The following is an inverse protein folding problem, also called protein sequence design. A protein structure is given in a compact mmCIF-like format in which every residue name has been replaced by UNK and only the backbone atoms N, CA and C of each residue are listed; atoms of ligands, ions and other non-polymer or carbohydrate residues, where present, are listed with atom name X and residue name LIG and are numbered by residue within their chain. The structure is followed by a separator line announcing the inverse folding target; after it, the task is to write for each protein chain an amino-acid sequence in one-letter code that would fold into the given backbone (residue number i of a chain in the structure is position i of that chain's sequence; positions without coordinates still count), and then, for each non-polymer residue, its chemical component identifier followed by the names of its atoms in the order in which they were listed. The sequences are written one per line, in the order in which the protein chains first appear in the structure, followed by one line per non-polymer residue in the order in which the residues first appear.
data_IF_245625895623
#
_entry.id   IF_245625895623
#
_cell.length_a   1.000
_cell.length_b   1.000
_cell.length_c   1.000
_cell.angle_alpha   90.00
_cell.angle_beta   90.00
_cell.angle_gamma   90.00
#
_symmetry.space_group_name_H-M   'P 1'
#
loop_
_entity.id
_entity.type
_entity.pdbx_description
1 polymer ?
#
# COMPACT_ATOMS: atom_id res chain seq x y z
N UNK A 1 19.97 69.76 6.61
CA UNK A 1 20.07 68.54 7.26
C UNK A 1 18.23 68.48 7.27
N UNK A 2 18.42 67.23 7.44
CA UNK A 2 16.77 66.71 7.72
C UNK A 2 16.12 65.92 6.40
N UNK A 3 16.85 64.66 6.35
CA UNK A 3 16.01 63.61 5.51
C UNK A 3 14.39 63.25 5.97
N UNK A 4 13.38 63.50 4.98
CA UNK A 4 12.40 63.02 5.05
C UNK A 4 12.46 61.76 4.84
N UNK A 5 11.85 60.59 5.65
CA UNK A 5 11.82 58.99 5.55
C UNK A 5 10.97 59.06 4.47
N UNK A 6 10.82 58.39 3.78
CA UNK A 6 10.18 57.76 2.84
C UNK A 6 9.85 55.87 3.92
N UNK A 7 8.75 56.16 4.31
CA UNK A 7 8.08 54.85 4.92
C UNK A 7 7.67 54.01 3.64
N UNK A 8 8.90 53.40 3.07
CA UNK A 8 7.94 52.02 2.29
C UNK A 8 7.30 50.88 3.40
N UNK A 9 6.26 51.47 3.13
CA UNK A 9 4.88 50.40 3.69
C UNK A 9 5.40 48.97 3.00
N UNK A 10 5.74 47.86 3.07
CA UNK A 10 5.98 46.50 2.40
C UNK A 10 4.17 46.45 3.47
N UNK A 11 3.61 46.55 2.54
CA UNK A 11 2.22 45.07 3.17
C UNK A 11 3.28 43.81 3.13
N UNK A 12 2.83 43.60 4.05
CA UNK A 12 3.05 41.83 4.55
C UNK A 12 2.26 41.25 4.37
N UNK A 13 2.04 41.05 2.82
CA UNK A 13 0.62 39.72 2.89
C UNK A 13 1.30 38.98 3.97
N UNK A 14 -0.23 38.60 4.81
CA UNK A 14 -0.42 37.62 5.49
C UNK A 14 0.20 36.13 4.97
N UNK A 15 1.74 35.45 5.40
CA UNK A 15 1.99 34.08 4.66
C UNK A 15 0.50 32.94 5.63
N UNK A 16 -0.61 33.04 4.55
CA UNK A 16 -1.55 31.91 4.53
C UNK A 16 -1.01 31.02 5.96
N UNK A 17 -1.91 30.90 7.06
CA UNK A 17 -1.19 30.43 8.35
C UNK A 17 -2.14 28.96 8.11
N UNK A 18 -0.89 27.95 7.67
CA UNK A 18 -1.72 26.44 7.45
C UNK A 18 -2.48 25.90 8.51
N UNK A 19 -3.59 25.55 8.64
CA UNK A 19 -4.58 25.06 9.35
C UNK A 19 -3.52 24.09 10.57
N UNK A 20 -3.54 24.36 11.34
CA UNK A 20 -3.56 23.39 12.42
C UNK A 20 -3.73 21.61 11.93
N UNK A 21 -2.93 20.37 12.42
CA UNK A 21 -3.61 19.08 12.42
C UNK A 21 -5.33 19.24 12.96
N UNK A 22 -5.34 19.67 14.19
CA UNK A 22 -6.51 19.73 15.14
C UNK A 22 -7.35 20.64 13.86
N UNK A 23 -7.16 21.44 13.47
CA UNK A 23 -8.07 22.30 12.59
C UNK A 23 -9.15 21.39 11.50
N UNK A 24 -7.49 21.16 10.68
CA UNK A 24 -8.22 20.27 9.26
C UNK A 24 -9.05 19.17 10.25
N UNK A 25 -9.17 18.28 10.57
CA UNK A 25 -9.75 17.59 11.77
C UNK A 25 -11.36 17.67 12.08
N UNK A 26 -11.03 18.82 12.30
CA UNK A 26 -12.16 19.50 13.14
C UNK A 26 -13.23 19.96 11.85
N UNK A 27 -12.95 20.63 9.92
CA UNK A 27 -13.47 20.23 9.09
C UNK A 27 -13.93 19.31 8.78
N UNK A 28 -13.23 18.61 8.63
CA UNK A 28 -13.59 17.01 8.37
C UNK A 28 -14.90 16.58 8.96
N UNK A 29 -14.53 16.62 9.97
CA UNK A 29 -15.32 15.78 10.97
C UNK A 29 -16.91 16.92 10.75
N UNK A 30 -16.72 18.15 10.72
CA UNK A 30 -18.35 18.66 10.35
C UNK A 30 -18.64 18.52 9.41
N UNK A 31 -18.02 18.35 8.39
CA UNK A 31 -18.61 17.88 6.83
C UNK A 31 -19.45 16.87 6.71
N UNK A 32 -18.79 15.50 8.30
CA UNK A 32 -19.74 14.50 7.95
C UNK A 32 -21.02 14.03 8.91
N UNK A 33 -20.91 15.48 10.21
CA UNK A 33 -21.72 14.86 10.88
C UNK A 33 -23.15 14.41 10.76
N UNK A 34 -23.56 13.72 11.49
CA UNK A 34 -24.98 12.98 11.34
C UNK A 34 -24.81 11.96 10.14
N UNK A 35 -24.16 11.38 9.42
CA UNK A 35 -24.17 10.63 8.65
C UNK A 35 -23.40 9.19 8.50
N UNK A 36 -22.07 9.78 9.80
CA UNK A 36 -21.27 8.19 9.55
C UNK A 36 -20.74 8.88 11.15
N UNK A 37 -20.40 7.40 11.81
CA UNK A 37 -19.26 7.45 13.12
C UNK A 37 -17.96 8.13 13.03
N UNK A 38 -17.81 9.25 13.64
CA UNK A 38 -16.65 9.87 13.52
C UNK A 38 -15.17 9.94 13.64
N UNK A 39 -14.94 8.70 14.43
CA UNK A 39 -13.38 8.09 14.32
C UNK A 39 -12.85 7.65 13.39
N UNK A 40 -13.83 6.74 12.28
CA UNK A 40 -13.11 6.19 11.46
C UNK A 40 -12.66 7.38 10.31
N UNK A 41 -13.44 8.73 10.12
CA UNK A 41 -13.10 9.76 9.25
C UNK A 41 -11.85 10.12 9.88
N UNK A 42 -12.07 10.71 10.87
CA UNK A 42 -10.51 11.13 11.89
C UNK A 42 -9.27 9.78 11.30
N UNK A 43 -9.85 8.68 12.14
CA UNK A 43 -8.38 7.60 11.41
C UNK A 43 -7.94 7.85 9.86
N UNK A 44 -9.19 7.85 8.84
CA UNK A 44 -8.93 8.02 7.08
C UNK A 44 -7.83 8.87 7.11
N UNK A 45 -8.68 10.33 7.74
CA UNK A 45 -7.79 11.79 7.45
C UNK A 45 -5.87 11.31 7.94
N UNK A 46 -6.53 11.07 9.15
CA UNK A 46 -4.25 10.74 10.00
C UNK A 46 -3.71 9.62 9.37
N UNK A 47 -4.07 8.37 8.41
CA UNK A 47 -4.14 7.86 7.65
C UNK A 47 -3.05 8.24 6.32
N UNK A 48 -4.23 9.01 5.54
CA UNK A 48 -4.03 9.65 4.05
C UNK A 48 -2.80 10.55 4.38
N UNK A 49 -3.03 11.74 5.54
CA UNK A 49 -2.03 12.69 5.98
C UNK A 49 -0.76 12.13 5.53
N UNK A 50 -0.62 11.17 6.51
CA UNK A 50 0.59 10.61 7.06
C UNK A 50 1.58 9.80 5.68
N UNK A 51 0.63 8.84 5.11
CA UNK A 51 0.57 8.29 3.75
C UNK A 51 1.37 9.31 2.37
N UNK A 52 0.51 10.40 2.83
CA UNK A 52 1.40 11.53 2.08
C UNK A 52 2.31 12.48 2.25
N UNK A 53 2.51 12.43 3.52
CA UNK A 53 3.96 13.26 4.13
C UNK A 53 5.01 12.17 3.59
N UNK A 54 4.62 10.84 4.51
CA UNK A 54 5.52 9.81 3.98
C UNK A 54 6.59 9.88 2.15
N UNK A 55 5.26 9.83 1.07
CA UNK A 55 5.20 9.94 -0.17
C UNK A 55 6.38 10.99 -0.74
N UNK A 56 6.50 11.95 0.04
CA UNK A 56 6.93 13.06 0.11
C UNK A 56 8.88 13.53 0.66
N UNK A 57 8.78 12.27 1.30
CA UNK A 57 10.13 12.10 1.43
C UNK A 57 10.80 11.77 0.69
N UNK A 58 12.53 12.93 0.50
CA UNK A 58 12.85 12.10 -0.71
C UNK A 58 14.33 11.25 -0.30
N UNK A 59 14.01 10.68 0.63
CA UNK A 59 14.95 9.81 1.72
C UNK A 59 14.69 8.59 0.46
N UNK A 60 15.29 7.81 -0.08
CA UNK A 60 14.92 6.50 -0.73
C UNK A 60 15.54 5.36 0.25
N UNK A 61 15.42 3.84 -0.40
CA UNK A 61 15.93 2.96 0.15
C UNK A 61 17.08 2.84 -0.61
N UNK A 62 18.17 2.44 0.26
CA UNK A 62 19.62 2.73 -0.29
C UNK A 62 20.17 1.30 -1.21
N UNK A 63 19.03 0.18 -1.06
CA UNK A 63 19.25 -0.95 -2.13
C UNK A 63 18.41 -1.22 -3.01
N UNK A 64 18.62 -2.44 -4.20
CA UNK A 64 17.59 -3.10 -4.66
C UNK A 64 16.33 -2.79 -4.34
N UNK A 65 15.15 -2.13 -5.48
CA UNK A 65 13.77 -2.23 -4.49
C UNK A 65 13.12 -2.99 -5.41
N UNK A 66 13.58 -3.17 -7.17
CA UNK A 66 12.73 -4.46 -7.86
C UNK A 66 14.03 -5.85 -7.83
N UNK A 67 13.25 -6.44 -7.74
CA UNK A 67 14.23 -8.19 -7.74
C UNK A 67 13.28 -9.20 -8.76
N UNK A 68 14.01 -9.48 -9.56
CA UNK A 68 13.56 -10.99 -10.46
C UNK A 68 13.32 -12.15 -9.83
N UNK A 69 11.75 -12.06 -9.00
CA UNK A 69 11.71 -13.47 -8.43
C UNK A 69 11.31 -14.48 -9.29
N UNK A 70 11.27 -14.80 -10.24
CA UNK A 70 10.60 -16.00 -11.60
C UNK A 70 11.31 -17.27 -11.21
N UNK A 71 12.38 -16.57 -11.10
CA UNK A 71 13.95 -18.14 -11.03
C UNK A 71 14.46 -18.05 -9.71
N UNK A 72 13.71 -17.38 -8.98
CA UNK A 72 14.55 -17.45 -7.40
C UNK A 72 14.19 -18.62 -6.87
N UNK A 73 15.22 -19.13 -5.97
CA UNK A 73 14.61 -20.32 -5.34
C UNK A 73 13.50 -20.21 -4.18
N UNK A 74 13.11 -21.40 -3.51
CA UNK A 74 12.32 -21.31 -2.61
C UNK A 74 13.45 -21.06 -1.54
N UNK A 75 13.88 -20.11 -0.59
CA UNK A 75 14.30 -20.22 0.76
C UNK A 75 13.41 -20.84 1.86
N UNK A 76 14.33 -21.45 2.26
CA UNK A 76 13.79 -22.52 3.25
C UNK A 76 13.67 -21.21 4.72
N UNK A 77 12.10 -20.91 4.56
CA UNK A 77 12.05 -19.83 4.68
C UNK A 77 10.61 -20.20 6.00
N UNK A 78 10.05 -19.46 6.85
CA UNK A 78 8.57 -19.68 7.84
C UNK A 78 7.51 -19.98 7.16
N UNK A 79 6.88 -20.79 7.83
CA UNK A 79 5.40 -21.52 7.22
C UNK A 79 4.69 -19.85 6.11
N UNK A 80 4.54 -19.14 6.54
CA UNK A 80 4.20 -17.39 6.17
C UNK A 80 4.47 -17.03 4.79
N UNK A 81 5.62 -17.05 4.80
CA UNK A 81 6.83 -16.56 3.51
C UNK A 81 6.70 -17.91 2.80
N UNK A 82 6.59 -19.00 3.11
CA UNK A 82 6.85 -19.98 1.76
C UNK A 82 5.48 -20.16 1.38
N UNK A 83 4.16 -19.94 1.90
CA UNK A 83 2.65 -20.20 1.51
C UNK A 83 2.50 -18.24 0.09
N UNK A 84 3.30 -17.82 1.07
CA UNK A 84 3.21 -16.40 -0.08
C UNK A 84 4.27 -16.91 -1.45
N UNK A 85 5.17 -17.34 -1.10
CA UNK A 85 5.96 -17.57 -2.53
C UNK A 85 5.57 -18.71 -3.35
N UNK A 86 4.31 -19.93 -2.72
CA UNK A 86 3.57 -20.68 -3.51
C UNK A 86 2.55 -19.80 -4.24
N UNK A 87 1.76 -18.64 -3.55
CA UNK A 87 1.11 -17.66 -4.33
C UNK A 87 1.53 -17.63 -5.84
N UNK A 88 2.31 -17.11 -5.58
CA UNK A 88 3.03 -16.34 -6.09
C UNK A 88 3.44 -17.12 -7.42
N UNK A 89 3.95 -18.18 -7.10
CA UNK A 89 4.46 -19.54 -8.64
C UNK A 89 3.33 -19.58 -8.82
N UNK A 90 1.74 -19.85 -8.39
CA UNK A 90 0.66 -20.67 -8.33
C UNK A 90 0.14 -19.78 -9.78
N UNK A 91 0.34 -18.02 -9.14
CA UNK A 91 0.02 -17.08 -10.29
C UNK A 91 0.62 -16.85 -11.81
N UNK A 92 2.45 -17.08 -11.46
CA UNK A 92 3.19 -17.21 -12.39
C UNK A 92 3.18 -18.41 -13.39
N UNK A 93 2.70 -19.49 -12.60
CA UNK A 93 2.07 -20.69 -13.82
C UNK A 93 0.85 -20.66 -14.72
N UNK A 94 0.13 -19.71 -14.27
CA UNK A 94 -1.45 -19.18 -15.28
C UNK A 94 -0.38 -18.39 -16.09
N UNK A 95 -1.41 -17.10 -15.77
CA UNK A 95 -1.42 -15.60 -16.28
C UNK A 95 -0.73 -14.77 -15.76
N UNK A 96 0.08 -15.18 -14.88
CA UNK A 96 0.34 -14.13 -13.75
C UNK A 96 -0.27 -13.30 -13.18
N UNK A 97 -1.42 -13.01 -12.66
CA UNK A 97 -2.44 -12.44 -11.98
C UNK A 97 -2.97 -13.22 -11.13
N UNK A 98 -3.52 -12.41 -9.71
CA UNK A 98 -4.33 -12.87 -8.75
C UNK A 98 -5.58 -12.07 -9.46
N UNK A 99 -6.72 -12.37 -9.17
CA UNK A 99 -8.11 -11.71 -9.07
C UNK A 99 -8.97 -11.60 -7.77
N UNK A 100 -9.40 -10.25 -8.00
CA UNK A 100 -9.84 -9.93 -6.75
C UNK A 100 -11.64 -9.72 -6.92
N UNK A 101 -12.29 -9.65 -6.88
CA UNK A 101 -13.73 -9.94 -7.80
C UNK A 101 -13.99 -9.50 -9.64
N UNK A 102 -13.69 -8.52 -10.27
CA UNK A 102 -13.64 -8.59 -11.67
C UNK A 102 -12.11 -7.81 -11.22
N UNK A 103 -11.36 -7.51 -11.01
CA UNK A 103 -10.10 -7.16 -10.87
C UNK A 103 -8.90 -7.58 -11.14
N UNK A 104 -8.25 -7.81 -11.53
CA UNK A 104 -6.87 -8.38 -12.20
C UNK A 104 -5.82 -7.81 -11.48
N UNK A 105 -4.92 -8.20 -11.09
CA UNK A 105 -3.24 -8.07 -10.49
C UNK A 105 -2.31 -8.36 -11.07
N UNK A 106 -1.65 -7.65 -11.80
CA UNK A 106 -0.30 -8.31 -12.25
C UNK A 106 0.91 -9.04 -10.91
N UNK A 107 1.24 -9.78 -10.29
CA UNK A 107 1.96 -9.72 -10.07
C UNK A 107 3.61 -9.57 -10.19
N UNK A 108 4.57 -8.98 -9.81
CA UNK A 108 5.77 -8.73 -9.93
C UNK A 108 7.18 -9.37 -9.23
N UNK A 109 6.51 -9.95 -7.53
CA UNK A 109 7.30 -10.49 -6.66
C UNK A 109 6.56 -10.80 -5.02
N UNK A 110 7.54 -11.54 -4.74
CA UNK A 110 7.24 -11.74 -3.03
C UNK A 110 8.33 -11.09 -1.71
N UNK A 111 8.17 -11.34 -1.05
CA UNK A 111 9.21 -10.82 -0.13
C UNK A 111 10.28 -9.58 -0.95
N UNK A 112 8.98 -8.46 -1.32
CA UNK A 112 10.11 -7.22 -1.58
C UNK A 112 10.53 -6.41 -1.58
N UNK A 113 12.07 -5.69 -0.95
CA UNK A 113 12.92 -5.07 -0.37
C UNK A 113 11.73 -3.54 -0.30
N UNK A 114 11.17 -3.30 0.80
CA UNK A 114 10.78 -1.97 1.35
C UNK A 114 11.66 -0.94 2.22
N UNK A 115 12.44 -1.53 3.36
CA UNK A 115 13.03 -0.64 4.15
C UNK A 115 14.10 -1.37 4.87
N UNK A 116 15.47 -1.41 5.65
CA UNK A 116 16.39 -0.85 6.58
C UNK A 116 17.79 -1.15 5.46
N UNK A 117 18.90 -1.12 6.07
CA UNK A 117 20.36 -1.10 5.48
C UNK A 117 20.74 -2.38 5.34
N UNK A 118 21.96 -2.85 4.87
CA UNK A 118 23.02 -4.32 5.40
C UNK A 118 23.01 -4.90 6.37
N UNK A 119 23.02 -3.71 7.53
CA UNK A 119 22.89 -4.27 9.31
C UNK A 119 21.69 -4.74 9.55
N UNK A 120 20.46 -4.29 9.06
CA UNK A 120 19.05 -4.79 9.85
C UNK A 120 18.57 -5.92 8.87
N UNK A 121 17.82 -6.47 9.54
CA UNK A 121 17.00 -7.38 8.77
C UNK A 121 16.01 -6.41 7.75
N UNK A 122 16.27 -6.20 6.59
CA UNK A 122 15.34 -5.23 5.78
C UNK A 122 13.89 -5.97 6.05
N UNK A 123 13.20 -4.84 6.27
CA UNK A 123 11.63 -5.36 5.74
C UNK A 123 11.04 -5.12 4.28
N UNK A 124 10.36 -6.14 4.18
CA UNK A 124 9.73 -6.56 3.25
C UNK A 124 8.10 -6.81 2.98
N UNK A 125 7.86 -6.13 1.69
CA UNK A 125 6.49 -6.49 1.71
C UNK A 125 6.33 -8.03 1.15
N UNK A 126 4.78 -8.62 1.61
CA UNK A 126 4.53 -9.89 0.92
C UNK A 126 4.50 -10.18 -0.38
N UNK A 127 3.78 -9.57 -0.62
CA UNK A 127 3.68 -9.19 -2.36
C UNK A 127 3.04 -8.33 -3.10
N UNK A 128 4.18 -8.01 -3.94
CA UNK A 128 2.83 -6.56 -4.88
C UNK A 128 3.26 -7.24 -6.41
N UNK A 129 2.24 -6.34 -6.43
CA UNK A 129 1.53 -6.41 -7.79
C UNK A 129 1.56 -5.18 -8.51
N UNK A 130 0.73 -4.68 -9.32
CA UNK A 130 0.21 -3.62 -10.29
C UNK A 130 -1.05 -4.14 -10.99
N UNK A 131 -1.89 -3.24 -10.76
CA UNK A 131 -2.98 -2.64 -11.11
C UNK A 131 -3.42 -2.53 -12.74
N UNK A 132 -4.25 -2.89 -13.74
CA UNK A 132 -4.14 -2.58 -14.94
C UNK A 132 -3.53 -1.32 -15.48
N UNK A 133 -4.44 0.02 -14.62
CA UNK A 133 -4.24 1.20 -14.25
C UNK A 133 -2.55 1.50 -14.13
N UNK A 134 -1.89 1.16 -13.80
CA UNK A 134 -0.20 1.40 -13.25
C UNK A 134 -0.03 1.91 -11.81
N UNK A 135 -1.45 1.63 -11.17
CA UNK A 135 -1.20 1.70 -9.66
C UNK A 135 -0.55 0.21 -8.82
N UNK A 136 0.64 0.77 -7.79
CA UNK A 136 0.97 -0.31 -7.13
C UNK A 136 0.57 -1.20 -6.04
N UNK A 137 0.10 -2.40 -6.11
CA UNK A 137 -0.25 -3.18 -5.14
C UNK A 137 0.80 -3.76 -3.71
N UNK A 138 0.10 -3.52 -3.20
CA UNK A 138 0.74 -4.25 -1.61
C UNK A 138 -0.25 -5.52 -1.28
N UNK A 139 -0.32 -6.93 -1.59
CA UNK A 139 -0.88 -7.37 -0.57
C UNK A 139 0.40 -8.08 0.56
N UNK A 140 -0.50 -7.64 1.47
CA UNK A 140 -0.04 -8.08 3.24
C UNK A 140 -0.62 -9.26 3.60
N UNK A 141 -0.02 -10.35 3.90
CA UNK A 141 -0.69 -11.28 3.96
C UNK A 141 -0.77 -11.90 5.63
N UNK A 142 -1.57 -11.99 6.14
CA UNK A 142 -1.58 -12.92 7.30
C UNK A 142 -1.96 -14.54 7.60
N UNK A 143 -1.09 -15.34 7.82
CA UNK A 143 -1.38 -16.57 8.20
C UNK A 143 -1.80 -17.23 9.09
N UNK A 144 -1.25 -17.06 9.99
CA UNK A 144 -0.93 -17.58 11.53
C UNK A 144 -0.89 -16.44 12.59
N UNK A 145 -0.79 -15.00 12.14
CA UNK A 145 -0.17 -14.22 13.08
C UNK A 145 -1.56 -13.41 14.06
N UNK A 146 -1.49 -12.72 15.19
CA UNK A 146 -2.62 -12.43 15.99
C UNK A 146 -3.18 -10.83 15.79
N UNK A 147 -1.83 -10.11 14.65
CA UNK A 147 -2.32 -9.11 14.48
C UNK A 147 -3.41 -8.79 13.93
N UNK A 148 -4.38 -7.83 14.75
CA UNK A 148 -5.44 -7.06 14.14
C UNK A 148 -5.43 -6.39 12.89
N UNK A 149 -6.66 -6.58 11.86
CA UNK A 149 -6.85 -6.04 10.67
C UNK A 149 -5.91 -4.65 10.74
N UNK A 150 -6.25 -3.68 11.79
CA UNK A 150 -5.41 -2.20 11.81
C UNK A 150 -4.30 -2.17 11.62
N UNK A 151 -3.53 -3.26 12.07
CA UNK A 151 -1.85 -3.33 12.14
C UNK A 151 -1.36 -4.00 10.60
N UNK A 152 -2.14 -4.92 10.07
CA UNK A 152 -1.95 -5.17 8.93
C UNK A 152 -2.29 -3.98 7.83
N UNK A 153 -3.18 -3.01 8.19
CA UNK A 153 -3.43 -2.08 7.37
C UNK A 153 -2.10 -1.04 7.19
N UNK A 154 -1.23 -0.88 8.56
CA UNK A 154 -0.85 -0.15 8.84
C UNK A 154 1.03 -0.22 8.30
N UNK A 155 1.22 -1.91 8.45
CA UNK A 155 2.36 -2.53 7.89
C UNK A 155 1.97 -2.23 6.15
N UNK A 156 0.89 -2.19 5.73
CA UNK A 156 0.79 -2.44 4.51
C UNK A 156 1.40 -1.00 4.02
N UNK A 157 0.64 -0.05 4.45
CA UNK A 157 0.37 1.73 4.34
C UNK A 157 2.23 1.70 4.14
N UNK A 158 2.63 1.56 5.42
CA UNK A 158 4.30 1.60 6.15
C UNK A 158 5.09 1.28 4.48
N UNK A 159 5.03 0.11 4.17
CA UNK A 159 5.60 -0.57 2.50
C UNK A 159 5.12 0.11 1.28
N UNK A 160 3.81 0.58 0.86
CA UNK A 160 3.85 1.74 -0.14
C UNK A 160 3.71 3.06 0.25
N UNK A 161 3.72 3.51 1.38
CA UNK A 161 4.43 4.67 1.42
C UNK A 161 5.87 4.88 1.31
N UNK A 162 6.88 3.82 1.48
CA UNK A 162 8.20 3.86 1.16
C UNK A 162 8.28 3.37 -0.50
N UNK A 163 7.54 2.45 -1.05
CA UNK A 163 7.81 2.46 -2.74
C UNK A 163 7.89 3.49 -3.23
N UNK A 164 6.55 4.18 -2.51
CA UNK A 164 5.89 5.53 -3.20
C UNK A 164 6.87 6.78 -3.22
N UNK A 165 7.81 6.89 -2.23
CA UNK A 165 9.10 7.52 -2.28
C UNK A 165 9.58 8.05 -4.09
N UNK A 166 9.70 9.02 -4.42
CA UNK A 166 10.09 9.00 -5.47
C UNK A 166 11.50 8.40 -6.08
N UNK A 167 12.81 8.46 -5.32
CA UNK A 167 14.19 8.08 -5.40
C UNK A 167 13.70 6.10 -5.20
N UNK A 168 12.86 5.71 -4.51
CA UNK A 168 12.48 4.35 -4.82
C UNK A 168 11.28 3.84 -5.74
N UNK A 169 10.27 4.71 -6.25
CA UNK A 169 9.57 4.74 -7.10
C UNK A 169 10.22 4.04 -8.73
N UNK A 170 11.25 5.54 -9.00
CA UNK A 170 12.30 5.31 -10.10
C UNK A 170 13.13 4.27 -10.39
N UNK A 171 13.56 3.62 -8.89
CA UNK A 171 14.03 2.30 -9.10
C UNK A 171 13.27 1.01 -9.28
N UNK A 172 11.95 1.05 -9.40
CA UNK A 172 10.75 0.09 -9.38
C UNK A 172 10.47 -0.03 -10.98
N UNK A 173 10.26 1.60 -11.30
CA UNK A 173 10.09 1.85 -13.17
C UNK A 173 10.99 1.18 -13.44
N UNK A 174 12.51 1.65 -13.29
CA UNK A 174 13.10 0.78 -13.85
C UNK A 174 13.97 -0.74 -14.44
N UNK A 175 13.37 -1.05 -13.21
CA UNK A 175 13.65 -2.03 -12.77
C UNK A 175 12.50 -3.12 -13.33
N UNK A 176 11.27 -2.48 -13.55
CA UNK A 176 10.10 -3.20 -14.01
C UNK A 176 10.09 -3.06 -15.75
N UNK A 177 10.73 -1.93 -16.23
CA UNK A 177 10.78 -1.61 -17.48
C UNK A 177 11.73 -2.73 -18.09
N UNK A 178 12.85 -2.87 -17.36
CA UNK A 178 13.69 -3.94 -17.90
C UNK A 178 13.01 -5.22 -17.88
N UNK A 179 12.68 -6.12 -16.77
CA UNK A 179 11.52 -7.24 -16.58
C UNK A 179 10.82 -7.42 -17.47
N UNK A 180 10.04 -6.13 -17.87
CA UNK A 180 8.72 -6.74 -18.77
C UNK A 180 9.03 -7.08 -20.41
N UNK A 181 10.23 -6.23 -20.20
CA UNK A 181 11.46 -6.89 -22.33
C UNK A 181 12.10 -8.14 -21.96
N UNK A 182 12.04 -8.90 -21.00
CA UNK A 182 12.57 -10.29 -21.50
C UNK A 182 11.78 -10.85 -22.29
N UNK A 183 12.81 -11.95 -23.24
CA UNK A 183 12.19 -12.40 -24.01
C UNK A 183 11.34 -13.64 -23.58
N UNK A 184 11.40 -14.10 -22.66
CA UNK A 184 10.25 -15.35 -22.10
C UNK A 184 9.27 -15.05 -21.14
N UNK A 185 8.98 -13.40 -20.91
CA UNK A 185 8.10 -12.82 -20.24
C UNK A 185 6.83 -12.30 -21.06
N UNK A 186 5.88 -13.60 -20.31
CA UNK A 186 4.91 -13.82 -20.78
C UNK A 186 4.10 -12.10 -20.27
N UNK A 187 2.77 -11.16 -21.13
CA UNK A 187 2.49 -10.31 -20.48
C UNK A 187 1.11 -10.50 -20.40
N UNK A 188 0.50 -10.86 -18.82
CA UNK A 188 -1.08 -10.77 -18.84
C UNK A 188 -2.19 -10.24 -19.93
N UNK A 189 -2.88 -10.21 -20.59
CA UNK A 189 -3.69 -9.83 -21.15
C UNK A 189 -4.79 -8.53 -20.44
N UNK A 190 -4.46 -7.07 -21.17
CA UNK A 190 -4.52 -6.13 -20.44
C UNK A 190 -3.61 -4.80 -19.51
N UNK A 191 -2.74 -5.85 -19.84
CA UNK A 191 -1.33 -5.42 -19.18
C UNK A 191 -0.46 -4.91 -20.20
N UNK A 192 -0.53 -5.15 -21.43
CA UNK A 192 0.60 -4.92 -22.19
C UNK A 192 1.34 -3.29 -22.63
N UNK A 193 0.34 -2.47 -22.18
CA UNK A 193 0.46 -1.26 -21.99
C UNK A 193 1.12 -0.53 -20.06
N UNK A 194 0.55 -1.05 -19.61
CA UNK A 194 0.50 -0.87 -18.33
C UNK A 194 2.14 -0.83 -17.64
N UNK A 195 2.73 0.30 -16.97
CA UNK A 195 3.37 0.62 -16.26
C UNK A 195 3.31 1.03 -14.97
N UNK A 196 3.84 0.89 -14.16
CA UNK A 196 3.96 1.58 -12.34
C UNK A 196 3.94 3.32 -12.88
N UNK A 197 2.20 3.66 -12.18
CA UNK A 197 2.42 5.33 -11.90
C UNK A 197 2.26 5.45 -10.55
N UNK A 198 3.08 6.90 -10.54
CA UNK A 198 2.94 7.36 -9.19
C UNK A 198 1.37 8.28 -8.94
N UNK A 199 0.96 8.59 -9.82
CA UNK A 199 -0.25 9.04 -9.96
C UNK A 199 -1.69 8.59 -9.81
N UNK A 200 -1.37 6.95 -10.49
CA UNK A 200 -2.29 5.91 -9.94
C UNK A 200 -2.74 5.78 -8.51
N UNK A 201 -3.96 5.86 -8.26
CA UNK A 201 -4.10 5.30 -6.41
C UNK A 201 -3.86 3.96 -6.44
N UNK A 202 -3.09 3.87 -5.25
CA UNK A 202 -2.17 2.43 -5.51
C UNK A 202 -3.14 1.49 -4.19
N UNK A 203 -3.68 0.42 -3.98
CA UNK A 203 -4.00 -0.76 -3.36
C UNK A 203 -3.06 -1.58 -2.33
N UNK A 204 -3.77 -1.85 -1.35
CA UNK A 204 -3.58 -2.40 -0.38
C UNK A 204 -4.54 -3.51 -0.22
N UNK A 205 -4.26 -4.94 -0.11
CA UNK A 205 -5.00 -5.88 -0.02
C UNK A 205 -4.56 -6.52 1.13
N UNK A 206 -5.52 -6.60 2.53
CA UNK A 206 -5.05 -7.19 3.15
C UNK A 206 -5.24 -9.18 3.07
N UNK A 207 -4.78 -9.96 2.64
CA UNK A 207 -4.92 -10.96 2.13
C UNK A 207 -4.94 -12.35 3.36
N UNK A 208 -5.99 -12.91 3.68
CA UNK A 208 -5.48 -14.06 5.04
C UNK A 208 -6.48 -14.97 4.50
N UNK A 209 -6.66 -16.25 5.23
CA UNK A 209 -7.65 -17.06 5.58
C UNK A 209 -9.08 -15.99 5.93
N UNK A 210 -10.29 -16.91 5.01
CA UNK A 210 -11.64 -16.29 5.85
C UNK A 210 -11.75 -16.49 7.57
N UNK A 211 -11.21 -17.52 8.43
CA UNK A 211 -11.00 -17.77 9.38
C UNK A 211 -10.33 -16.62 10.21
N UNK A 212 -9.72 -15.21 9.65
CA UNK A 212 -9.02 -14.35 10.16
C UNK A 212 -10.29 -13.30 10.41
N UNK A 213 -11.22 -13.13 9.32
CA UNK A 213 -12.13 -12.48 9.20
C UNK A 213 -12.97 -12.54 10.13
N UNK A 214 -13.55 -13.65 10.20
CA UNK A 214 -14.59 -14.22 10.91
C UNK A 214 -14.50 -14.50 12.51
N UNK A 215 -13.30 -13.59 13.05
CA UNK A 215 -12.51 -13.86 14.49
C UNK A 215 -12.88 -15.12 15.14
N UNK A 216 -12.41 -16.27 14.53
CA UNK A 216 -12.41 -17.35 15.11
C UNK A 216 -10.71 -17.53 15.45
N UNK A 217 -9.82 -17.35 14.97
CA UNK A 217 -8.62 -17.16 15.44
C UNK A 217 -8.00 -16.77 16.71
N UNK A 218 -7.70 -17.65 17.51
CA UNK A 218 -7.23 -17.27 18.85
C UNK A 218 -6.16 -16.59 19.72
N UNK A 219 -6.04 -15.91 18.52
CA UNK A 219 -4.86 -14.96 18.95
C UNK A 219 -5.09 -13.43 18.47
N UNK A 220 -6.05 -13.08 17.87
CA UNK A 220 -6.50 -11.71 17.66
C UNK A 220 -8.04 -11.47 17.56
N UNK A 221 -8.68 -10.27 18.62
CA UNK A 221 -9.62 -9.93 19.27
C UNK A 221 -10.01 -8.85 18.10
N UNK A 222 -11.05 -9.37 17.19
CA UNK A 222 -11.16 -8.51 16.16
C UNK A 222 -11.78 -7.34 16.97
N UNK A 223 -12.18 -6.66 17.58
CA UNK A 223 -13.38 -5.59 17.95
C UNK A 223 -14.29 -5.66 17.43
N UNK A 224 -15.59 -5.26 17.79
CA UNK A 224 -16.82 -5.49 17.55
C UNK A 224 -17.22 -4.70 15.94
N UNK A 225 -15.86 -3.51 15.60
CA UNK A 225 -16.11 -2.47 14.79
C UNK A 225 -15.35 -3.06 13.53
N UNK A 226 -14.87 -3.72 13.50
CA UNK A 226 -14.08 -4.28 12.45
C UNK A 226 -14.94 -4.71 11.27
N UNK A 227 -16.20 -5.42 11.26
CA UNK A 227 -17.66 -5.23 9.84
C UNK A 227 -17.33 -3.85 9.17
N UNK A 228 -17.45 -2.89 10.41
CA UNK A 228 -17.41 -1.65 10.17
C UNK A 228 -16.24 -1.02 9.11
N UNK A 229 -15.10 -1.72 9.74
CA UNK A 229 -13.71 -0.74 9.03
C UNK A 229 -13.86 -1.60 7.81
N UNK A 230 -14.19 -2.72 7.68
CA UNK A 230 -14.35 -3.72 6.35
C UNK A 230 -15.22 -2.95 5.23
N UNK A 231 -16.46 -2.85 5.79
CA UNK A 231 -17.57 -2.13 4.91
C UNK A 231 -16.91 -0.66 4.40
N UNK A 232 -16.19 0.40 4.89
CA UNK A 232 -15.73 1.34 4.68
C UNK A 232 -13.96 1.34 3.89
N UNK A 233 -13.32 0.12 3.90
CA UNK A 233 -12.14 0.10 3.84
C UNK A 233 -11.57 0.72 2.01
N UNK A 234 -12.20 0.86 1.13
CA UNK A 234 -11.80 1.24 -0.06
C UNK A 234 -11.92 3.26 0.02
N UNK A 235 -12.70 3.59 0.66
CA UNK A 235 -13.29 4.92 1.54
C UNK A 235 -12.19 5.47 2.52
N UNK A 236 -11.54 4.61 3.41
CA UNK A 236 -10.89 4.82 4.42
C UNK A 236 -9.72 6.07 4.37
N UNK A 237 -9.17 5.51 3.56
CA UNK A 237 -7.78 6.22 2.70
C UNK A 237 -7.96 6.98 1.38
N UNK A 238 -8.59 8.41 1.41
CA UNK A 238 -8.83 9.03 -0.36
C UNK A 238 -7.86 8.68 -1.25
N UNK A 239 -6.41 8.66 -0.98
CA UNK A 239 -5.44 8.25 -1.67
C UNK A 239 -5.24 7.08 -2.03
N UNK A 240 -5.51 6.19 -1.15
CA UNK A 240 -5.28 4.75 -1.23
C UNK A 240 -6.16 3.97 -1.31
N UNK A 241 -6.56 2.67 -2.07
CA UNK A 241 -7.90 1.46 -1.88
C UNK A 241 -7.15 0.48 -0.88
N UNK A 242 -8.19 0.42 0.11
CA UNK A 242 -8.12 -0.72 0.81
C UNK A 242 -8.88 -2.27 0.54
N UNK A 243 -8.64 -2.75 0.48
CA UNK A 243 -9.14 -4.23 0.69
C UNK A 243 -8.79 -5.01 1.27
N UNK A 244 -10.07 -6.05 1.91
CA UNK A 244 -9.96 -7.53 2.27
C UNK A 244 -10.10 -8.34 1.37
N UNK A 245 -9.06 -9.34 1.41
CA UNK A 245 -9.58 -10.54 0.92
C UNK A 245 -9.07 -11.82 1.49
N UNK A 246 -10.35 -12.54 1.62
CA UNK A 246 -9.91 -14.38 1.85
C UNK A 246 -9.34 -14.64 0.63
N UNK A 247 -8.02 -15.65 0.87
CA UNK A 247 -7.40 -16.69 0.30
C UNK A 247 -7.06 -17.93 1.57
N UNK A 248 -7.51 -18.95 0.60
CA UNK A 248 -6.51 -20.08 1.05
C UNK A 248 -4.88 -20.28 0.32
N UNK A 249 -4.57 -19.64 0.07
CA UNK A 249 -3.02 -19.29 -0.26
C UNK A 249 -2.76 -20.61 -1.41
N UNK A 250 -3.67 -20.88 -1.98
CA UNK A 250 -3.48 -21.87 -3.18
C UNK A 250 -4.26 -21.34 -4.06
N UNK A 251 -5.42 -20.92 -4.31
CA UNK A 251 -6.08 -20.30 -5.43
C UNK A 251 -5.71 -18.90 -5.85
N UNK A 252 -5.51 -18.45 -7.01
CA UNK A 252 -5.22 -17.18 -7.18
C UNK A 252 -6.66 -15.89 -7.51
N UNK A 253 -7.46 -16.54 -7.10
CA UNK A 253 -9.08 -16.40 -7.23
C UNK A 253 -9.05 -15.83 -5.22
N UNK A 254 -9.22 -14.29 -5.00
CA UNK A 254 -9.43 -14.09 -3.96
C UNK A 254 -10.98 -13.69 -3.89
N UNK A 255 -11.41 -13.96 -2.64
CA UNK A 255 -12.85 -13.53 -2.38
C UNK A 255 -12.79 -12.16 -1.70
N UNK A 256 -13.25 -11.25 -2.13
CA UNK A 256 -13.62 -9.85 -1.33
C UNK A 256 -14.54 -10.22 0.43
N UNK A 257 -14.26 -9.81 1.35
CA UNK A 257 -14.42 -9.94 2.59
C UNK A 257 -15.43 -8.02 2.70
#
# INVERSE_FOLDING_TARGET
MSQSLREVVVKMVPKSVEPTGFRTWLLELQQVRGNRPLWPVLLGAMLDAEFQRQRELKVGYSGEVFIDRDSHPLEDGECEERQVARLFRAAHAGDGCLTLGSEKIWLLGYQWPTQGGSAEKGRRADLIGITAGGGLVVLEAKLVNGNAPLTAILEGLDYLACLHRQPNFDKILRGFARWKMKPARKIPAGFEQTLPSRDARPLLIVLAPESYYLGRNARSIRGKEWPFIASIGDTLIPSVRVVFGASDFQSTTITQM
#
